data_IF_179425152002
#
_entry.id   IF_179425152002
#
_cell.length_a   1.000
_cell.length_b   1.000
_cell.length_c   1.000
_cell.angle_alpha   90.00
_cell.angle_beta   90.00
_cell.angle_gamma   90.00
#
_symmetry.space_group_name_H-M   'P 1'
#
loop_
_entity.id
_entity.type
_entity.pdbx_description
1 polymer ?
#
# COMPACT_ATOMS: atom_id res chain seq x y z
N UNK A 1 -13.87 -4.48 -11.91
CA UNK A 1 -15.42 -4.48 -10.63
C UNK A 1 -14.30 -3.36 -9.82
N UNK A 2 -15.43 -2.49 -9.32
CA UNK A 2 -15.50 -1.40 -8.81
C UNK A 2 -15.06 -1.48 -7.10
N UNK A 3 -15.87 -2.02 -6.35
CA UNK A 3 -16.49 -1.73 -4.82
C UNK A 3 -15.80 -3.41 -4.55
N UNK A 4 -15.37 -3.60 -3.36
CA UNK A 4 -15.03 -5.11 -2.87
C UNK A 4 -16.06 -5.65 -2.54
N UNK A 5 -17.20 -5.37 -2.42
CA UNK A 5 -18.72 -6.22 -2.06
C UNK A 5 -19.17 -6.65 -3.40
N UNK A 6 -18.60 -6.35 -5.08
CA UNK A 6 -18.91 -6.67 -5.59
C UNK A 6 -18.35 -8.03 -6.57
N UNK A 7 -17.46 -8.44 -5.46
CA UNK A 7 -16.72 -10.04 -6.18
C UNK A 7 -17.82 -10.72 -4.92
N UNK A 8 -16.87 -11.95 -5.61
CA UNK A 8 -17.88 -12.94 -4.97
C UNK A 8 -17.19 -13.29 -3.61
N UNK A 9 -17.50 -13.68 -2.45
CA UNK A 9 -17.48 -14.23 -1.34
C UNK A 9 -15.87 -14.47 -1.39
N UNK A 10 -15.48 -15.58 -2.05
CA UNK A 10 -14.41 -16.19 -2.42
C UNK A 10 -13.53 -15.19 -2.64
N UNK A 11 -13.82 -14.59 -3.74
CA UNK A 11 -12.89 -13.32 -4.39
C UNK A 11 -12.75 -11.91 -3.21
N UNK A 12 -13.48 -12.29 -2.26
CA UNK A 12 -13.22 -11.15 -1.25
C UNK A 12 -12.46 -11.56 0.03
N UNK A 13 -12.40 -13.23 -0.19
CA UNK A 13 -11.80 -12.97 1.07
C UNK A 13 -10.08 -13.42 0.28
N UNK A 14 -9.95 -13.76 -0.92
CA UNK A 14 -8.68 -14.28 -1.31
C UNK A 14 -8.30 -12.60 -1.61
N UNK A 15 -8.92 -11.82 -1.92
CA UNK A 15 -8.25 -10.19 -1.72
C UNK A 15 -7.61 -9.45 -0.74
N UNK A 16 -8.62 -9.92 0.56
CA UNK A 16 -8.17 -9.68 1.71
C UNK A 16 -7.20 -10.35 2.35
N UNK A 17 -7.01 -11.31 2.22
CA UNK A 17 -6.07 -12.65 2.35
C UNK A 17 -4.49 -11.61 1.80
N UNK A 18 -4.72 -11.83 0.49
CA UNK A 18 -3.37 -11.46 -0.47
C UNK A 18 -3.24 -9.67 0.54
N UNK A 19 -4.16 -9.16 0.59
CA UNK A 19 -3.55 -7.15 0.86
C UNK A 19 -2.79 -7.82 2.55
N UNK A 20 -3.17 -8.85 3.16
CA UNK A 20 -3.00 -9.04 4.90
C UNK A 20 -1.52 -9.87 4.60
N UNK A 21 -0.88 -10.51 3.56
CA UNK A 21 -0.10 -11.00 2.96
C UNK A 21 0.65 -9.76 2.70
N UNK A 22 0.28 -8.88 2.01
CA UNK A 22 1.00 -7.54 1.47
C UNK A 22 1.90 -6.66 2.87
N UNK A 23 0.89 -6.87 3.47
CA UNK A 23 0.73 -6.06 4.98
C UNK A 23 2.06 -6.14 5.97
N UNK A 24 2.35 -7.85 5.78
CA UNK A 24 2.95 -8.42 6.67
C UNK A 24 4.43 -8.37 5.86
N UNK A 25 4.32 -8.71 4.88
CA UNK A 25 5.77 -8.65 4.27
C UNK A 25 6.06 -7.35 4.25
N UNK A 26 5.16 -5.89 3.76
CA UNK A 26 5.97 -4.65 3.68
C UNK A 26 6.37 -4.01 5.41
N UNK A 27 6.31 -4.56 6.58
CA UNK A 27 6.11 -4.74 7.97
C UNK A 27 7.48 -5.47 8.53
N UNK A 28 8.14 -6.41 7.54
CA UNK A 28 9.40 -7.22 8.15
C UNK A 28 9.96 -6.25 7.06
N UNK A 29 9.84 -5.39 5.90
CA UNK A 29 11.14 -4.95 4.50
C UNK A 29 11.38 -3.89 5.48
N UNK A 30 10.37 -3.13 6.27
CA UNK A 30 10.64 -1.39 6.63
C UNK A 30 10.38 -1.86 8.19
N UNK A 31 11.37 -2.00 8.86
CA UNK A 31 11.21 -1.72 10.37
C UNK A 31 10.53 -0.59 10.60
N UNK A 32 10.10 -0.14 11.88
CA UNK A 32 9.50 0.59 13.05
C UNK A 32 8.62 1.60 11.80
N UNK A 33 7.92 1.06 10.84
CA UNK A 33 6.46 2.14 10.18
C UNK A 33 5.16 1.95 10.89
N UNK A 34 4.11 2.37 10.53
CA UNK A 34 3.34 2.49 10.82
C UNK A 34 2.29 2.12 9.15
N UNK A 35 1.74 1.06 8.72
CA UNK A 35 1.13 1.11 7.95
C UNK A 35 0.03 1.64 7.66
N UNK A 36 -1.06 2.48 6.59
CA UNK A 36 -1.78 2.73 6.38
C UNK A 36 -2.57 1.94 5.51
N UNK A 37 -3.77 1.63 5.09
CA UNK A 37 -5.00 0.94 4.05
C UNK A 37 -5.84 1.98 3.82
N UNK A 38 -6.22 1.82 2.57
CA UNK A 38 -7.12 2.68 1.91
C UNK A 38 -7.32 1.61 0.36
N UNK A 39 -8.97 1.34 0.81
CA UNK A 39 -9.81 1.55 -0.36
C UNK A 39 -10.67 2.58 -0.75
N UNK A 40 -9.87 3.46 -1.61
CA UNK A 40 -11.17 4.18 -2.41
C UNK A 40 -11.37 4.07 -3.78
N UNK A 41 -11.81 5.12 -4.27
CA UNK A 41 -11.84 4.57 -5.49
C UNK A 41 -12.91 6.14 -6.54
N UNK A 42 -12.49 7.36 -6.01
CA UNK A 42 -13.05 8.71 -6.47
C UNK A 42 -12.46 8.84 -7.63
N UNK A 43 -10.60 8.44 -8.01
CA UNK A 43 -10.24 9.35 -9.31
C UNK A 43 -10.23 8.13 -10.07
N UNK A 44 -10.44 6.93 -10.19
CA UNK A 44 -9.83 5.52 -10.38
C UNK A 44 -11.11 4.63 -9.97
N UNK A 45 -12.08 3.93 -10.72
CA UNK A 45 -12.96 3.17 -10.23
C UNK A 45 -12.75 1.99 -10.28
N UNK A 46 -11.46 1.26 -10.90
CA UNK A 46 -11.15 0.34 -10.37
C UNK A 46 -11.03 -0.38 -9.29
N UNK A 47 -11.60 -0.91 -8.66
CA UNK A 47 -10.85 -1.93 -7.52
C UNK A 47 -9.56 -1.55 -7.10
N UNK A 48 -9.15 -1.35 -6.42
CA UNK A 48 -7.31 -1.16 -5.66
C UNK A 48 -7.27 -0.67 -4.61
N UNK A 49 -5.98 -1.19 -3.55
CA UNK A 49 -5.53 -1.39 -2.69
C UNK A 49 -4.65 -0.43 -2.42
N UNK A 50 -4.18 0.98 -1.76
CA UNK A 50 -3.42 1.51 -1.30
C UNK A 50 -2.82 1.02 0.34
N UNK A 51 -1.28 0.66 0.16
CA UNK A 51 -1.00 0.13 1.57
C UNK A 51 0.09 1.37 1.55
N UNK A 52 0.39 2.12 2.33
CA UNK A 52 0.79 3.08 2.61
C UNK A 52 2.05 3.66 3.88
N UNK A 53 3.29 3.21 3.80
CA UNK A 53 4.34 3.28 4.82
C UNK A 53 4.85 4.13 5.45
N UNK A 54 4.09 4.55 6.44
CA UNK A 54 4.38 6.03 7.14
C UNK A 54 5.04 5.88 8.55
N UNK A 55 5.90 6.87 8.13
CA UNK A 55 6.95 7.08 9.81
C UNK A 55 6.76 8.52 10.62
N UNK A 56 7.29 8.53 11.76
CA UNK A 56 7.23 9.57 12.94
C UNK A 56 7.81 10.37 11.67
N UNK A 57 8.76 10.81 11.02
CA UNK A 57 9.40 11.46 10.29
C UNK A 57 9.10 12.02 9.39
N UNK A 58 8.02 11.62 8.84
CA UNK A 58 7.00 11.77 7.39
C UNK A 58 7.06 13.58 7.96
N UNK A 59 6.86 14.02 6.37
CA UNK A 59 6.57 15.61 6.49
C UNK A 59 5.06 15.53 7.42
N UNK A 60 4.03 14.97 7.39
CA UNK A 60 2.68 15.09 8.36
C UNK A 60 2.44 13.19 8.57
N UNK A 61 3.15 13.07 10.01
CA UNK A 61 3.15 11.76 10.41
C UNK A 61 1.37 11.66 10.62
N UNK A 62 0.94 12.35 11.49
CA UNK A 62 -0.58 12.23 11.74
C UNK A 62 -1.51 12.46 11.14
N UNK A 63 -1.69 12.68 10.03
CA UNK A 63 -2.99 13.34 8.66
C UNK A 63 -2.44 12.07 7.58
N UNK A 64 -3.24 12.02 6.55
CA UNK A 64 -3.37 11.15 5.53
C UNK A 64 -2.37 12.23 4.47
N UNK A 65 -1.86 10.75 3.74
CA UNK A 65 -1.04 11.07 2.19
C UNK A 65 -1.65 11.89 1.14
N UNK A 66 -3.27 11.99 0.78
CA UNK A 66 -3.23 12.72 -0.22
C UNK A 66 -3.93 14.03 0.42
N UNK A 67 -3.75 14.61 1.88
CA UNK A 67 -3.97 16.08 1.95
C UNK A 67 -2.98 17.02 2.42
N UNK A 68 -1.35 16.09 2.12
CA UNK A 68 -0.08 16.08 3.11
C UNK A 68 0.55 16.93 1.97
N UNK A 69 2.08 17.50 2.14
CA UNK A 69 2.63 17.98 0.93
C UNK A 69 4.19 17.11 1.06
N UNK A 70 4.19 16.38 -0.01
CA UNK A 70 5.58 15.93 -0.04
C UNK A 70 6.88 15.59 -1.02
N UNK A 71 7.73 15.54 -0.33
CA UNK A 71 8.77 16.02 -1.52
C UNK A 71 8.45 14.70 -2.46
N UNK A 72 8.72 15.37 -3.74
CA UNK A 72 9.07 14.67 -5.19
C UNK A 72 10.46 14.46 -5.17
N UNK A 73 10.25 12.88 -5.02
CA UNK A 73 11.84 11.85 -5.25
C UNK A 73 11.77 11.09 -5.96
N UNK A 74 12.09 11.65 -7.33
CA UNK A 74 12.17 10.76 -8.66
C UNK A 74 13.26 9.21 -8.77
N UNK A 75 12.44 8.34 -8.62
CA UNK A 75 12.87 6.92 -8.35
C UNK A 75 13.27 6.60 -10.12
N UNK A 76 14.09 5.52 -9.99
CA UNK A 76 14.69 5.04 -11.57
C UNK A 76 13.94 3.61 -11.47
N UNK A 77 13.40 2.81 -12.74
CA UNK A 77 13.15 1.62 -12.55
C UNK A 77 13.81 0.79 -12.13
N UNK A 78 15.24 0.66 -12.01
CA UNK A 78 15.81 0.06 -11.52
C UNK A 78 15.85 0.37 -9.41
N UNK A 79 15.19 1.38 -9.24
CA UNK A 79 15.07 1.46 -7.65
C UNK A 79 13.59 0.81 -7.67
N UNK A 80 12.78 0.77 -8.71
CA UNK A 80 11.68 0.44 -8.41
C UNK A 80 11.87 -1.46 -8.06
N UNK A 81 12.58 -1.72 -9.11
CA UNK A 81 12.50 -3.41 -9.61
C UNK A 81 13.33 -4.10 -8.04
N UNK A 82 14.05 -3.08 -7.53
CA UNK A 82 15.02 -3.71 -6.08
C UNK A 82 14.48 -4.10 -5.20
N UNK A 83 13.48 -2.90 -5.14
CA UNK A 83 12.64 -2.28 -3.92
C UNK A 83 11.49 -3.56 -4.04
N UNK A 84 10.77 -3.79 -5.00
CA UNK A 84 9.67 -4.96 -5.07
C UNK A 84 10.45 -6.09 -4.96
N UNK A 85 11.51 -6.36 -5.40
CA UNK A 85 12.70 -7.90 -5.28
C UNK A 85 12.25 -7.85 -3.86
N UNK A 86 13.05 -6.94 -3.17
CA UNK A 86 13.40 -6.64 -1.33
C UNK A 86 11.60 -6.88 -0.59
N UNK A 87 10.60 -6.63 -1.06
CA UNK A 87 9.14 -6.43 -0.85
C UNK A 87 8.86 -8.39 -0.79
N UNK A 88 9.51 -8.97 -2.18
CA UNK A 88 8.95 -10.28 -2.51
C UNK A 88 9.73 -11.08 -1.63
N UNK A 89 10.84 -10.99 -1.20
CA UNK A 89 11.84 -11.97 -0.45
C UNK A 89 11.03 -12.09 0.96
N UNK A 90 10.45 -10.62 1.56
CA UNK A 90 9.55 -10.92 2.77
C UNK A 90 8.14 -11.69 3.01
N UNK A 91 7.76 -11.75 1.62
CA UNK A 91 5.82 -12.39 1.70
C UNK A 91 5.80 -13.80 1.54
#
# INVERSE_FOLDING_TARGET
>A
MKELHHLSTEMQHRFVDDAARMAAALEKTFPDIKLNHGLFGNTEPHLHWHMILRRETDPSPRTTIWEADFPNVPQSDEDFRSLAAEIRRNL
#
